data_IF_946300338547
#
_entry.id   IF_946300338547
#
_cell.length_a   1.000
_cell.length_b   1.000
_cell.length_c   1.000
_cell.angle_alpha   90.00
_cell.angle_beta   90.00
_cell.angle_gamma   90.00
#
_symmetry.space_group_name_H-M   'P 1'
#
loop_
_entity.id
_entity.type
_entity.pdbx_description
1 polymer ?
#
# COMPACT_ATOMS: atom_id res chain seq x y z
N UNK A 1 -3.07 -25.07 14.45
CA UNK A 1 -1.88 -25.05 13.77
C UNK A 1 -0.42 -24.17 13.42
N UNK A 2 0.45 -24.56 12.35
CA UNK A 2 1.83 -23.29 13.05
C UNK A 2 1.54 -22.14 12.53
N UNK A 3 1.39 -20.84 12.65
CA UNK A 3 0.93 -19.32 12.15
C UNK A 3 1.24 -19.87 10.66
N UNK A 4 2.29 -20.25 10.57
CA UNK A 4 3.48 -20.43 8.88
C UNK A 4 2.22 -21.26 8.17
N UNK A 5 1.79 -22.34 8.91
CA UNK A 5 0.71 -22.52 7.30
C UNK A 5 -0.55 -22.08 6.96
N UNK A 6 -1.33 -20.92 8.07
CA UNK A 6 -2.34 -20.41 8.11
C UNK A 6 -2.00 -19.09 6.96
N UNK A 7 -1.03 -18.54 6.99
CA UNK A 7 -0.13 -17.70 6.01
C UNK A 7 -0.04 -18.12 4.64
N UNK A 8 0.05 -19.38 4.50
CA UNK A 8 0.56 -20.17 3.18
C UNK A 8 -0.50 -20.59 2.56
N UNK A 9 -1.81 -20.76 3.57
CA UNK A 9 -3.45 -20.96 2.95
C UNK A 9 -3.67 -20.00 2.41
N UNK A 10 -3.63 -18.50 3.06
CA UNK A 10 -4.18 -17.32 2.79
C UNK A 10 -3.73 -17.06 1.77
N UNK A 11 -2.11 -17.32 1.19
CA UNK A 11 -1.76 -17.34 -0.06
C UNK A 11 -2.24 -18.13 -0.81
N UNK A 12 -2.57 -18.69 -0.84
CA UNK A 12 -3.15 -20.19 -1.44
C UNK A 12 -4.49 -19.18 -2.35
N UNK A 13 -5.03 -19.23 -1.09
CA UNK A 13 -6.24 -18.36 -1.39
C UNK A 13 -6.27 -17.10 -2.27
N UNK A 14 -5.33 -16.42 -2.17
CA UNK A 14 -5.48 -15.14 -2.80
C UNK A 14 -4.88 -15.69 -4.31
N UNK A 15 -4.59 -16.64 -4.36
CA UNK A 15 -3.96 -16.98 -6.23
C UNK A 15 -5.07 -17.73 -6.69
N UNK A 16 -6.20 -18.52 -6.18
CA UNK A 16 -6.82 -18.69 -6.70
C UNK A 16 -7.63 -18.17 -6.99
N UNK A 17 -8.56 -17.16 -6.16
CA UNK A 17 -9.25 -16.23 -6.23
C UNK A 17 -9.17 -15.09 -6.86
N UNK A 18 -7.72 -14.76 -7.30
CA UNK A 18 -7.31 -13.61 -8.42
C UNK A 18 -7.44 -14.25 -9.42
N UNK A 19 -6.96 -15.63 -9.28
CA UNK A 19 -7.38 -16.65 -10.94
C UNK A 19 -8.97 -16.72 -11.53
N UNK A 20 -10.37 -16.21 -10.49
CA UNK A 20 -11.46 -16.28 -11.10
C UNK A 20 -11.55 -14.76 -11.84
N UNK A 21 -11.08 -13.99 -11.33
CA UNK A 21 -10.99 -12.43 -11.80
C UNK A 21 -10.17 -11.82 -12.82
N UNK A 22 -9.00 -13.02 -13.19
CA UNK A 22 -8.60 -12.55 -14.34
C UNK A 22 -8.19 -14.00 -15.24
N UNK A 23 -8.40 -14.19 -16.54
CA UNK A 23 -8.75 -15.01 -17.18
C UNK A 23 -7.41 -15.66 -17.33
N UNK A 24 -5.90 -14.87 -17.75
CA UNK A 24 -4.90 -14.95 -18.35
C UNK A 24 -3.97 -14.82 -17.33
N UNK A 25 -4.31 -15.30 -16.10
CA UNK A 25 -3.42 -15.11 -14.84
C UNK A 25 -2.47 -16.24 -14.74
N UNK A 26 -1.10 -15.78 -14.88
CA UNK A 26 0.22 -17.20 -14.77
C UNK A 26 0.90 -16.49 -13.55
N UNK A 27 0.34 -16.98 -12.10
CA UNK A 27 0.65 -16.82 -10.93
C UNK A 27 2.22 -17.03 -10.41
N UNK A 28 3.01 -17.76 -11.58
CA UNK A 28 4.15 -18.19 -11.58
C UNK A 28 4.93 -17.30 -12.74
N UNK A 29 4.78 -16.54 -12.68
CA UNK A 29 5.66 -15.25 -14.39
C UNK A 29 5.64 -13.89 -13.33
N UNK A 30 5.69 -12.83 -14.35
CA UNK A 30 5.24 -11.79 -13.75
C UNK A 30 3.97 -11.58 -13.10
N UNK A 31 2.72 -11.82 -13.06
CA UNK A 31 1.63 -11.64 -12.13
C UNK A 31 2.02 -12.40 -11.00
N UNK A 32 2.85 -13.40 -10.06
CA UNK A 32 3.59 -13.42 -8.79
C UNK A 32 3.48 -12.13 -8.30
N UNK A 33 4.22 -11.08 -9.10
CA UNK A 33 4.57 -10.09 -8.11
C UNK A 33 3.10 -9.53 -7.43
N UNK A 34 1.99 -9.21 -8.12
CA UNK A 34 0.60 -8.81 -7.60
C UNK A 34 0.26 -9.45 -7.12
N UNK A 35 0.13 -10.85 -6.68
CA UNK A 35 0.00 -11.53 -5.54
C UNK A 35 1.00 -11.34 -4.26
N UNK A 36 2.12 -10.78 -4.32
CA UNK A 36 2.98 -10.53 -3.16
C UNK A 36 2.09 -9.31 -2.83
N UNK A 37 1.85 -8.40 -3.79
CA UNK A 37 1.22 -7.05 -3.55
C UNK A 37 0.08 -7.50 -2.69
N UNK A 38 -1.31 -8.09 -3.20
CA UNK A 38 -2.28 -8.01 -2.68
C UNK A 38 -1.76 -8.72 -1.36
N UNK A 39 -1.40 -9.84 -1.04
CA UNK A 39 -1.11 -10.41 0.16
C UNK A 39 -0.64 -9.73 1.06
N UNK A 40 0.17 -8.84 0.68
CA UNK A 40 1.19 -7.39 1.78
C UNK A 40 -0.19 -6.71 2.33
N UNK A 41 -0.88 -6.12 1.13
CA UNK A 41 -2.23 -4.86 1.37
C UNK A 41 -3.24 -5.88 2.12
N UNK A 42 -3.46 -7.35 2.40
CA UNK A 42 -4.39 -7.78 2.82
C UNK A 42 -3.87 -7.84 4.11
N UNK A 43 -2.84 -8.06 4.50
CA UNK A 43 -2.05 -8.48 6.20
C UNK A 43 -2.50 -6.68 6.78
N UNK A 44 -1.99 -5.55 5.76
CA UNK A 44 -1.97 -4.18 6.84
C UNK A 44 -3.75 -4.10 6.88
N UNK A 45 -4.08 -4.36 6.18
CA UNK A 45 -6.07 -4.17 5.78
C UNK A 45 -6.29 -5.08 6.99
N UNK A 46 -6.07 -6.05 7.71
CA UNK A 46 -6.65 -6.91 8.71
C UNK A 46 -5.86 -6.28 9.71
N UNK A 47 -4.61 -6.10 9.69
CA UNK A 47 -3.62 -5.41 10.97
C UNK A 47 -4.81 -4.27 11.51
N UNK A 48 -5.11 -3.35 10.55
CA UNK A 48 -6.09 -1.64 10.56
C UNK A 48 -7.56 -2.48 11.51
N UNK A 49 -7.99 -3.44 10.56
CA UNK A 49 -9.49 -3.56 11.18
C UNK A 49 -9.21 -4.42 12.08
N UNK A 50 -8.44 -5.03 12.25
CA UNK A 50 -8.29 -5.78 13.59
C UNK A 50 -7.63 -5.44 15.15
N UNK A 51 -7.44 -3.84 15.01
CA UNK A 51 -6.32 -3.34 15.63
C UNK A 51 -5.39 -4.52 16.50
N UNK A 52 -4.52 -5.09 15.64
CA UNK A 52 -3.39 -5.86 15.90
C UNK A 52 -2.49 -5.57 15.32
N UNK A 53 -1.16 -5.33 16.33
CA UNK A 53 0.33 -4.79 15.77
C UNK A 53 1.16 -5.93 15.01
N UNK A 54 0.84 -7.21 15.09
CA UNK A 54 1.54 -8.50 14.64
C UNK A 54 0.49 -9.13 13.92
N UNK A 55 0.95 -10.05 12.53
CA UNK A 55 0.85 -10.85 11.60
C UNK A 55 0.10 -12.15 12.39
N UNK A 56 1.29 -12.64 13.28
CA UNK A 56 0.57 -13.54 14.29
C UNK A 56 -0.47 -13.35 14.76
N UNK A 57 -1.19 -12.58 15.41
CA UNK A 57 -2.33 -12.12 16.38
C UNK A 57 -3.37 -12.37 15.01
N UNK A 58 -3.09 -11.74 13.29
CA UNK A 58 -4.18 -11.89 12.90
C UNK A 58 -4.26 -13.49 12.25
N UNK A 59 -3.39 -13.63 12.02
CA UNK A 59 -3.42 -15.79 11.30
C UNK A 59 -3.75 -16.23 12.83
N UNK A 60 -4.15 -16.26 13.89
CA UNK A 60 -4.80 -16.84 15.10
C UNK A 60 -6.20 -16.49 15.28
N UNK A 61 -6.51 -15.16 15.20
CA UNK A 61 -8.04 -15.01 15.24
C UNK A 61 -8.59 -15.33 13.95
N UNK A 62 -7.99 -15.29 12.99
CA UNK A 62 -8.28 -15.77 11.77
C UNK A 62 -8.80 -17.85 11.70
N UNK A 63 -7.53 -18.35 12.08
CA UNK A 63 -7.64 -19.40 12.47
C UNK A 63 -8.84 -19.62 13.79
N UNK A 64 -9.06 -18.83 14.60
CA UNK A 64 -10.26 -19.31 15.67
C UNK A 64 -11.84 -19.31 14.99
N UNK A 65 -11.62 -17.66 13.89
CA UNK A 65 -12.50 -17.63 13.42
C UNK A 65 -13.37 -18.15 12.12
N UNK A 66 -12.40 -18.98 11.46
CA UNK A 66 -12.46 -19.80 10.17
C UNK A 66 -12.14 -20.81 10.34
N UNK A 67 -11.16 -21.76 10.98
CA UNK A 67 -10.42 -22.83 11.31
C UNK A 67 -11.53 -24.23 11.07
N UNK A 68 -12.75 -24.10 11.14
CA UNK A 68 -13.97 -25.14 11.14
C UNK A 68 -14.84 -24.65 9.88
N UNK A 69 -14.14 -23.83 9.59
CA UNK A 69 -15.31 -22.91 8.32
C UNK A 69 -14.73 -22.35 7.36
N UNK A 70 -14.28 -23.38 6.49
CA UNK A 70 -13.01 -22.54 5.14
C UNK A 70 -13.73 -22.67 4.11
N UNK A 71 -15.30 -22.43 3.85
CA UNK A 71 -16.11 -22.07 2.67
C UNK A 71 -16.25 -20.24 3.11
N UNK A 72 -16.23 -20.00 4.71
CA UNK A 72 -16.42 -18.64 4.96
C UNK A 72 -15.22 -17.97 4.63
N UNK A 73 -14.08 -18.44 5.18
CA UNK A 73 -12.86 -18.10 4.38
C UNK A 73 -12.95 -17.86 2.95
N UNK A 74 -13.08 -18.91 3.00
CA UNK A 74 -12.83 -18.60 0.85
C UNK A 74 -13.41 -17.55 0.54
N UNK A 75 -15.02 -17.20 0.86
CA UNK A 75 -16.05 -16.26 0.40
C UNK A 75 -15.63 -14.70 0.80
N UNK A 76 -15.19 -14.32 2.33
CA UNK A 76 -14.36 -13.13 2.67
C UNK A 76 -13.03 -12.99 2.24
N UNK A 77 -12.09 -13.70 1.81
CA UNK A 77 -10.92 -13.62 0.94
C UNK A 77 -11.62 -13.77 -0.94
N UNK A 78 -12.18 -14.62 -1.48
CA UNK A 78 -13.01 -13.95 -2.65
C UNK A 78 -13.32 -12.74 -2.67
N UNK A 79 -14.21 -12.07 -1.72
CA UNK A 79 -14.58 -10.70 -1.81
C UNK A 79 -13.78 -9.20 -1.65
N UNK A 80 -12.99 -9.92 -0.96
CA UNK A 80 -11.94 -8.81 -0.55
C UNK A 80 -11.12 -8.77 -2.03
N UNK A 81 -10.54 -10.01 -2.54
CA UNK A 81 -9.73 -9.96 -3.93
C UNK A 81 -10.47 -9.04 -4.95
N UNK A 82 -11.73 -9.31 -4.94
CA UNK A 82 -12.56 -8.41 -6.08
C UNK A 82 -12.45 -6.99 -5.81
N UNK A 83 -12.25 -6.50 -4.56
CA UNK A 83 -12.78 -5.47 -4.26
C UNK A 83 -10.94 -4.70 -4.19
N UNK A 84 -10.07 -5.21 -3.72
CA UNK A 84 -8.88 -5.10 -4.21
C UNK A 84 -8.39 -4.90 -5.55
N UNK A 85 -8.71 -5.74 -6.50
CA UNK A 85 -8.24 -6.23 -7.31
C UNK A 85 -8.74 -4.77 -8.35
N UNK A 86 -10.57 -4.37 -7.78
CA UNK A 86 -10.99 -3.29 -8.56
C UNK A 86 -10.00 -1.69 -7.98
N UNK A 87 -9.59 -1.81 -7.22
CA UNK A 87 -8.80 -0.62 -6.61
C UNK A 87 -7.77 -0.64 -7.58
N UNK A 88 -6.90 -1.98 -7.96
CA UNK A 88 -5.73 -1.71 -7.90
C UNK A 88 -5.46 -1.36 -9.69
N UNK A 89 -6.76 -1.94 -10.36
CA UNK A 89 -7.08 -1.07 -11.62
C UNK A 89 -7.30 0.03 -11.28
N UNK A 90 -7.75 0.92 -10.98
CA UNK A 90 -7.52 2.41 -10.38
C UNK A 90 -6.53 3.19 -10.03
N UNK A 91 -5.94 2.32 -8.75
CA UNK A 91 -4.79 3.08 -8.74
C UNK A 91 -3.38 2.90 -9.21
N UNK A 92 -2.81 1.65 -9.97
CA UNK A 92 -1.42 1.07 -10.46
C UNK A 92 -2.13 1.42 -11.70
N UNK A 93 -1.08 1.86 -12.22
CA UNK A 93 -0.46 1.61 -13.81
C UNK A 93 1.01 1.41 -13.76
N UNK A 94 0.69 0.21 -14.46
CA UNK A 94 2.23 -0.30 -15.15
C UNK A 94 2.73 0.59 -16.37
N UNK A 95 3.98 0.86 -16.36
CA UNK A 95 4.91 1.42 -17.03
C UNK A 95 5.74 0.71 -17.83
N UNK A 96 5.90 0.74 -19.41
CA UNK A 96 6.07 -0.29 -20.06
C UNK A 96 8.03 0.29 -20.42
N UNK A 97 7.72 1.96 -20.45
CA UNK A 97 9.37 2.54 -20.62
C UNK A 97 8.80 4.03 -19.30
N UNK A 98 10.39 4.25 -19.01
CA UNK A 98 10.84 4.64 -18.12
C UNK A 98 10.01 6.50 -18.22
N UNK A 99 8.95 6.64 -17.41
CA UNK A 99 8.35 8.03 -17.26
C UNK A 99 9.19 8.85 -16.85
N UNK A 100 9.46 10.04 -18.03
CA UNK A 100 10.13 10.36 -17.77
C UNK A 100 9.47 11.78 -16.77
N UNK A 101 10.37 12.34 -15.83
CA UNK A 101 9.95 13.70 -15.19
C UNK A 101 10.71 15.01 -15.08
N UNK A 102 10.43 16.17 -15.57
CA UNK A 102 11.63 17.30 -15.58
C UNK A 102 13.04 16.43 -14.40
N UNK A 103 13.86 16.74 -14.44
CA UNK A 103 15.26 16.37 -13.67
C UNK A 103 14.95 17.49 -12.28
N UNK A 104 14.65 18.47 -12.50
CA UNK A 104 14.05 19.25 -10.55
C UNK A 104 13.14 18.79 -10.09
N UNK A 105 12.05 18.08 -10.79
CA UNK A 105 11.15 17.03 -10.21
C UNK A 105 12.00 16.32 -9.68
N UNK A 106 12.27 15.19 -10.61
CA UNK A 106 13.31 14.10 -9.72
C UNK A 106 14.37 14.72 -8.38
N UNK A 107 14.91 15.19 -8.74
CA UNK A 107 15.99 15.55 -7.43
C UNK A 107 15.58 15.85 -6.23
N UNK A 108 14.29 16.83 -6.55
CA UNK A 108 13.70 17.65 -5.28
C UNK A 108 12.62 15.91 -4.52
N UNK A 109 12.44 14.81 -5.18
CA UNK A 109 11.54 14.07 -4.71
C UNK A 109 13.04 13.40 -4.18
N UNK A 110 13.73 13.07 -4.65
CA UNK A 110 15.59 12.51 -4.41
C UNK A 110 15.64 13.21 -2.78
N UNK A 111 15.56 14.63 -2.57
CA UNK A 111 15.98 15.03 -1.31
C UNK A 111 14.85 14.97 -0.27
N UNK A 112 13.58 15.23 -1.01
CA UNK A 112 12.68 14.74 0.14
C UNK A 112 12.52 13.15 0.79
N UNK A 113 12.81 12.46 0.02
CA UNK A 113 13.10 11.13 0.11
C UNK A 113 14.28 11.00 1.16
N UNK A 114 15.49 11.72 0.98
CA UNK A 114 16.61 11.16 2.11
C UNK A 114 15.77 12.20 3.24
N UNK A 115 15.30 13.17 3.39
CA UNK A 115 14.92 14.07 4.50
C UNK A 115 13.62 13.40 5.31
N UNK A 116 12.72 12.69 4.62
CA UNK A 116 11.82 11.53 5.12
C UNK A 116 12.48 10.66 5.76
N UNK A 117 13.91 9.87 5.58
CA UNK A 117 14.53 8.72 6.35
C UNK A 117 14.94 8.98 7.84
N UNK A 118 15.37 10.41 7.70
CA UNK A 118 16.09 11.28 8.82
C UNK A 118 15.02 11.95 9.95
N UNK A 119 13.73 11.73 9.63
CA UNK A 119 12.75 12.20 10.30
C UNK A 119 12.65 11.47 11.20
N UNK A 120 11.75 12.17 12.98
CA UNK A 120 11.94 11.72 14.08
C UNK A 120 10.33 11.10 14.11
N UNK A 121 10.10 10.04 14.59
CA UNK A 121 9.22 9.12 14.77
C UNK A 121 8.54 9.31 13.46
N UNK A 122 8.80 8.68 11.91
CA UNK A 122 8.72 8.16 10.92
C UNK A 122 7.66 7.58 10.66
N UNK A 123 8.12 6.20 11.49
CA UNK A 123 7.25 5.32 11.44
C UNK A 123 5.40 5.45 11.97
N UNK A 124 5.67 6.12 12.94
CA UNK A 124 4.17 6.40 13.53
C UNK A 124 4.30 7.09 12.48
N UNK A 125 4.21 8.50 11.70
CA UNK A 125 3.80 9.29 10.82
C UNK A 125 3.24 8.32 9.24
N UNK A 126 4.03 7.10 8.88
CA UNK A 126 3.50 6.01 8.28
C UNK A 126 2.47 5.53 8.73
N UNK A 127 2.20 4.64 10.17
CA UNK A 127 1.38 3.87 11.21
C UNK A 127 -0.15 4.59 10.70
N UNK A 128 -0.13 6.26 11.03
CA UNK A 128 -1.55 6.89 11.39
C UNK A 128 -1.77 7.25 9.74
N UNK A 129 -1.17 7.53 8.95
CA UNK A 129 -1.20 7.36 7.42
C UNK A 129 -1.97 6.26 6.81
N UNK A 130 -1.28 5.09 6.97
CA UNK A 130 -1.60 3.58 6.80
C UNK A 130 -3.18 3.51 7.41
N UNK A 131 -3.22 3.90 8.69
CA UNK A 131 -4.53 3.74 9.47
C UNK A 131 -5.68 4.37 8.98
N UNK A 132 -5.73 5.67 8.38
CA UNK A 132 -6.47 6.72 7.92
C UNK A 132 -6.73 6.02 6.47
N UNK A 133 -6.05 5.56 5.91
CA UNK A 133 -6.36 4.80 4.54
C UNK A 133 -6.96 4.05 4.58
N UNK A 134 -6.89 2.69 5.04
CA UNK A 134 -7.54 1.62 5.62
C UNK A 134 -9.30 2.40 6.17
N UNK A 135 -8.96 3.44 6.77
CA UNK A 135 -10.21 3.51 7.31
C UNK A 135 -11.18 4.48 6.15
N UNK A 136 -10.81 5.21 5.43
CA UNK A 136 -11.14 5.81 3.67
C UNK A 136 -11.77 4.51 2.94
N UNK A 137 -11.30 3.62 3.44
CA UNK A 137 -11.29 2.27 1.90
C UNK A 137 -10.64 2.37 0.85
N UNK A 138 -9.48 2.63 1.26
CA UNK A 138 -8.15 2.35 0.37
C UNK A 138 -7.52 0.80 0.51
N UNK A 139 -7.55 0.26 -0.24
CA UNK A 139 -7.43 -1.20 0.26
C UNK A 139 -5.89 -1.67 -0.20
N UNK A 140 -5.63 -1.22 -1.37
CA UNK A 140 -4.26 -1.71 -2.48
C UNK A 140 -3.29 -0.78 -2.30
N UNK A 141 -1.99 -1.07 -2.35
CA UNK A 141 -0.77 -0.39 -2.34
C UNK A 141 -1.18 1.03 -1.12
N UNK A 142 -1.19 0.26 0.14
CA UNK A 142 -1.78 1.08 1.00
C UNK A 142 -0.48 1.89 2.01
N UNK A 143 0.85 1.07 2.18
CA UNK A 143 2.00 1.60 2.36
C UNK A 143 2.69 2.28 1.33
N UNK A 144 2.81 1.82 0.18
CA UNK A 144 3.70 2.91 -0.91
C UNK A 144 2.77 3.97 -1.42
N UNK A 145 1.21 4.07 -1.16
CA UNK A 145 0.35 5.43 -1.33
C UNK A 145 0.85 5.99 -0.32
N UNK A 146 0.95 5.69 1.24
CA UNK A 146 1.13 6.71 2.54
C UNK A 146 2.48 6.91 2.41
N UNK A 147 3.41 6.67 1.98
CA UNK A 147 4.70 7.21 1.53
C UNK A 147 5.03 7.93 0.39
N UNK A 148 4.57 7.37 -0.44
CA UNK A 148 4.15 8.77 -1.66
C UNK A 148 3.72 10.10 -1.06
N UNK A 149 2.59 9.87 -0.62
CA UNK A 149 1.91 11.12 -0.22
C UNK A 149 2.61 11.94 0.91
N UNK A 150 3.76 11.13 1.93
CA UNK A 150 4.41 11.96 2.63
C UNK A 150 5.46 12.50 2.43
N UNK A 151 6.31 11.67 0.81
CA UNK A 151 7.27 12.31 0.64
C UNK A 151 6.71 13.68 -0.14
N UNK A 152 5.77 13.68 -1.10
CA UNK A 152 5.10 14.98 -2.38
C UNK A 152 4.95 16.08 -0.85
N UNK A 153 4.45 15.42 0.22
CA UNK A 153 4.29 16.82 0.88
C UNK A 153 5.78 17.07 1.52
N UNK A 154 6.69 16.18 1.60
CA UNK A 154 8.10 17.60 2.12
C UNK A 154 8.84 18.01 1.00
N UNK A 155 8.53 17.10 -0.23
CA UNK A 155 9.16 18.16 -1.66
C UNK A 155 8.03 19.30 -1.41
N UNK A 156 7.06 19.54 -1.78
CA UNK A 156 6.52 20.79 -1.58
C UNK A 156 7.14 21.67 -0.26
N UNK A 157 6.95 21.31 0.61
CA UNK A 157 7.68 22.21 1.54
C UNK A 157 9.74 22.45 1.17
N UNK A 158 10.41 21.46 0.45
CA UNK A 158 10.94 22.27 -0.05
C UNK A 158 11.00 22.85 -1.39
N UNK A 159 10.07 22.80 -2.11
CA UNK A 159 9.90 23.86 -2.84
C UNK A 159 9.46 25.19 -2.29
N UNK A 160 8.69 25.32 -1.46
CA UNK A 160 8.50 26.52 -0.88
C UNK A 160 9.67 27.51 0.02
N UNK A 161 10.67 26.16 0.25
CA UNK A 161 12.22 26.99 1.30
C UNK A 161 12.66 27.25 0.17
N UNK A 162 12.93 27.48 -0.55
CA UNK A 162 13.92 28.03 -1.87
C UNK A 162 13.45 29.56 -1.45
N UNK A 163 13.20 29.75 -1.29
CA UNK A 163 12.56 31.28 -0.84
C UNK A 163 12.96 31.96 0.47
N UNK A 164 13.37 31.55 0.84
CA UNK A 164 14.06 31.70 2.65
C UNK A 164 14.50 30.66 3.12
N UNK A 165 15.86 30.94 4.10
CA UNK A 165 16.44 29.60 5.07
C UNK A 165 15.91 29.62 6.17
N UNK A 166 15.45 28.27 6.91
CA UNK A 166 15.28 28.04 8.14
C UNK A 166 14.88 26.77 8.25
N UNK A 167 15.69 25.88 8.64
CA UNK A 167 15.47 24.41 9.11
C UNK A 167 14.63 24.01 9.77
N UNK A 168 13.38 24.74 9.75
CA UNK A 168 12.11 24.77 10.76
C UNK A 168 11.71 22.99 10.49
N UNK A 169 11.76 22.48 11.76
CA UNK A 169 11.54 20.88 11.79
C UNK A 169 10.43 20.81 10.94
N UNK A 170 10.79 19.53 10.35
CA UNK A 170 9.82 18.74 9.75
C UNK A 170 9.01 18.00 10.69
N UNK A 171 8.03 19.17 11.02
CA UNK A 171 7.48 18.17 12.45
C UNK A 171 6.18 17.20 12.00
N UNK A 172 6.45 15.75 12.26
CA UNK A 172 5.64 14.70 11.46
C UNK A 172 3.95 15.03 11.64
N UNK A 173 3.67 15.52 12.67
CA UNK A 173 2.34 15.94 13.04
C UNK A 173 1.84 16.50 12.04
N UNK A 174 2.67 18.17 11.86
CA UNK A 174 1.95 19.22 10.29
C UNK A 174 1.86 18.67 8.73
N UNK A 175 3.04 17.41 9.00
CA UNK A 175 3.04 16.86 7.51
C UNK A 175 1.62 15.84 7.44
N UNK A 176 1.39 15.02 8.92
CA UNK A 176 0.23 13.59 8.93
C UNK A 176 -1.27 15.50 8.34
N UNK A 177 -0.91 16.23 9.52
CA UNK A 177 -2.29 17.02 9.32
C UNK A 177 -2.59 17.34 7.58
N UNK A 178 -1.32 17.70 7.01
CA UNK A 178 -1.27 18.17 5.56
C UNK A 178 -1.96 17.17 4.63
N UNK A 179 -0.91 15.77 5.04
CA UNK A 179 -1.42 14.28 4.18
C UNK A 179 -3.04 14.04 4.48
N UNK A 180 -3.68 13.89 5.67
CA UNK A 180 -4.69 13.60 6.30
C UNK A 180 -5.92 14.40 5.33
N UNK A 181 -5.42 15.54 5.37
CA UNK A 181 -6.83 16.50 4.40
C UNK A 181 -7.00 15.93 2.74
N UNK A 182 -5.63 15.54 2.24
CA UNK A 182 -5.57 14.38 0.81
C UNK A 182 -6.21 13.17 1.14
N UNK A 183 -5.29 12.49 1.90
CA UNK A 183 -6.28 11.28 2.42
C UNK A 183 -7.81 10.93 1.99
N UNK A 184 -8.22 12.30 2.93
CA UNK A 184 -9.66 12.22 2.84
C UNK A 184 -10.54 12.42 2.03
N UNK A 185 -9.70 12.62 0.61
CA UNK A 185 -10.37 13.20 -0.98
C UNK A 185 -9.96 12.42 -1.78
N UNK A 186 -9.41 11.27 -1.16
CA UNK A 186 -8.70 10.27 -2.50
C UNK A 186 -10.22 9.33 -2.59
N UNK A 187 -11.02 9.07 -2.09
CA UNK A 187 -11.88 7.88 -2.34
C UNK A 187 -13.08 8.62 -4.13
N UNK A 188 -12.52 10.21 -3.96
CA UNK A 188 -13.35 10.78 -5.01
C UNK A 188 -12.30 11.04 -6.20
N UNK A 189 -11.45 10.90 -5.97
CA UNK A 189 -10.18 10.91 -6.68
C UNK A 189 -9.87 9.40 -7.72
N UNK A 190 -10.22 9.70 -8.77
CA UNK A 190 -10.03 8.27 -9.90
C UNK A 190 -8.33 8.49 -10.33
N UNK A 191 -7.74 7.81 -10.57
CA UNK A 191 -6.79 7.60 -10.96
C UNK A 191 -5.16 7.12 -11.09
N UNK A 192 -4.72 6.52 -11.22
CA UNK A 192 -2.85 6.32 -11.08
C UNK A 192 -2.22 7.06 -9.79
N UNK A 193 -2.39 6.46 -8.92
CA UNK A 193 -1.59 6.85 -7.36
C UNK A 193 -0.14 5.98 -7.53
N UNK A 194 0.42 4.53 -7.99
CA UNK A 194 1.31 4.21 -8.01
C UNK A 194 1.27 4.22 -9.53
N UNK A 195 2.77 4.19 -10.14
CA UNK A 195 3.58 3.93 -11.88
C UNK A 195 4.40 2.51 -11.24
N UNK A 196 4.39 1.37 -11.65
CA UNK A 196 5.41 0.46 -11.66
C UNK A 196 5.95 0.24 -12.61
N UNK A 197 7.50 -0.20 -12.77
CA UNK A 197 8.03 -0.11 -13.83
C UNK A 197 8.32 -1.42 -13.29
N UNK A 198 7.52 -2.12 -14.13
CA UNK A 198 7.80 -3.49 -14.57
C UNK A 198 8.57 -4.25 -15.71
N UNK A 199 10.29 -4.71 -15.65
CA UNK A 199 10.85 -5.06 -16.39
C UNK A 199 10.44 -5.93 -17.29
N UNK A 200 9.96 -5.91 -18.51
CA UNK A 200 9.63 -6.92 -19.05
C UNK A 200 10.60 -7.77 -19.55
N UNK A 201 11.01 -9.08 -18.98
CA UNK A 201 11.69 -10.04 -18.53
C UNK A 201 12.66 -10.15 -17.54
N UNK A 202 12.47 -10.65 -16.77
CA UNK A 202 13.42 -11.55 -16.06
C UNK A 202 12.94 -12.79 -15.83
N UNK A 203 12.92 -13.37 -16.93
CA UNK A 203 12.95 -15.01 -17.33
C UNK A 203 14.09 -15.00 -18.46
#
# INVERSE_FOLDING_TARGET
MNTLSFKNKIFSLLVEELGTYIPQFKPYTSDYQMVIYASKDLEIWLKVKMNADDNRVIYERLEENFGTKPGDLRLSINFWAGMWLKKWRERVRILSTRFEMPPDHIERIRKARRLYQNIDYKSELKHMAVKKLVDYGEICMIEPIAENLIIEEIAKHIQKRNRNLTLVALNPLSIYNAVSGRISRLPKEKGPLIYLNIKPNIF
#
